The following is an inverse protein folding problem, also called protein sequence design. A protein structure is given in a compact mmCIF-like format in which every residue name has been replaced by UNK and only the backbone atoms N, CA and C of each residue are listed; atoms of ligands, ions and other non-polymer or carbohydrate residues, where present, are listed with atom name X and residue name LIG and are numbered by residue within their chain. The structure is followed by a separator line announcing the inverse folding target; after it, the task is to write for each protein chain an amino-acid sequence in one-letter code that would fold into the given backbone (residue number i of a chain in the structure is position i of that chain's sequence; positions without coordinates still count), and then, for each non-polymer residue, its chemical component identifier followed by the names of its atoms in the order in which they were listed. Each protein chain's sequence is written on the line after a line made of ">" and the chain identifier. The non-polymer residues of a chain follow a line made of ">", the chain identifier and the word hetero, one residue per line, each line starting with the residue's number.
data_IF_809491292178
#
_entry.id   IF_809491292178
#
_cell.length_a   1.000
_cell.length_b   1.000
_cell.length_c   1.000
_cell.angle_alpha   90.00
_cell.angle_beta   90.00
_cell.angle_gamma   90.00
#
_symmetry.space_group_name_H-M   'P 1'
#
loop_
_entity.id
_entity.type
_entity.pdbx_description
1 polymer ?
#
# COMPACT_ATOMS: atom_id res chain seq x y z
N UNK A 1 -8.18 -60.18 -37.36
CA UNK A 1 -7.55 -59.05 -35.78
C UNK A 1 -7.98 -60.29 -34.68
N UNK A 2 -6.32 -61.18 -34.49
CA UNK A 2 -6.60 -61.91 -32.87
C UNK A 2 -7.34 -61.01 -31.59
N UNK A 3 -7.28 -62.24 -31.18
CA UNK A 3 -8.16 -61.50 -29.63
C UNK A 3 -6.58 -60.82 -28.44
N UNK A 4 -5.83 -61.20 -29.18
CA UNK A 4 -4.58 -60.32 -28.92
C UNK A 4 -4.22 -59.39 -28.90
N UNK A 5 -4.75 -58.73 -29.97
CA UNK A 5 -4.36 -57.96 -30.13
C UNK A 5 -5.88 -56.55 -29.33
N UNK A 6 -6.86 -57.17 -29.45
CA UNK A 6 -7.66 -55.89 -28.47
C UNK A 6 -7.36 -55.80 -27.15
N UNK A 7 -6.99 -57.16 -26.33
CA UNK A 7 -6.94 -56.86 -25.19
C UNK A 7 -5.33 -56.13 -24.89
N UNK A 8 -4.29 -56.13 -25.31
CA UNK A 8 -2.85 -54.76 -25.39
C UNK A 8 -4.02 -53.29 -25.65
N UNK A 9 -4.91 -53.27 -26.38
CA UNK A 9 -5.37 -51.49 -26.67
C UNK A 9 -6.15 -51.44 -25.22
N UNK A 10 -7.03 -52.51 -24.79
CA UNK A 10 -7.62 -51.85 -23.90
C UNK A 10 -7.04 -52.14 -22.51
N UNK A 11 -5.35 -52.48 -22.17
CA UNK A 11 -4.72 -51.94 -21.05
C UNK A 11 -3.65 -51.16 -21.21
N UNK A 12 -3.57 -50.73 -22.50
CA UNK A 12 -3.21 -49.46 -22.74
C UNK A 12 -3.66 -48.15 -23.11
N UNK A 13 -5.00 -48.22 -23.27
CA UNK A 13 -6.36 -47.16 -22.71
C UNK A 13 -6.71 -47.16 -21.25
N UNK A 14 -6.15 -48.45 -20.94
CA UNK A 14 -6.88 -48.39 -19.34
C UNK A 14 -5.49 -47.51 -18.11
N UNK A 15 -4.10 -47.84 -18.72
CA UNK A 15 -3.47 -47.54 -18.26
C UNK A 15 -3.21 -45.84 -18.48
N UNK A 16 -3.44 -45.11 -19.87
CA UNK A 16 -3.15 -43.87 -20.30
C UNK A 16 -4.74 -43.50 -18.95
N UNK A 17 -5.47 -43.88 -19.29
CA UNK A 17 -6.88 -43.31 -18.09
C UNK A 17 -6.82 -43.19 -16.85
N UNK A 18 -5.53 -44.08 -16.00
CA UNK A 18 -5.12 -44.15 -14.80
C UNK A 18 -4.40 -42.75 -14.47
N UNK A 19 -3.10 -42.36 -15.57
CA UNK A 19 -2.39 -41.33 -15.61
C UNK A 19 -3.00 -40.29 -15.38
N UNK A 20 -3.70 -39.86 -16.59
CA UNK A 20 -5.20 -38.93 -16.23
C UNK A 20 -5.44 -38.54 -14.98
N UNK A 21 -6.36 -39.38 -14.24
CA UNK A 21 -6.84 -39.57 -12.95
C UNK A 21 -5.87 -39.14 -12.10
N UNK A 22 -4.51 -39.30 -11.89
CA UNK A 22 -3.28 -39.37 -11.38
C UNK A 22 -3.23 -37.15 -11.10
N UNK A 23 -3.20 -36.94 -12.71
CA UNK A 23 -2.65 -35.42 -12.80
C UNK A 23 -3.95 -34.52 -12.11
N UNK A 24 -5.33 -35.13 -11.93
CA UNK A 24 -6.30 -34.55 -11.45
C UNK A 24 -6.52 -34.22 -10.05
N UNK A 25 -5.67 -35.13 -9.29
CA UNK A 25 -5.57 -35.20 -7.69
C UNK A 25 -4.45 -34.22 -7.47
N UNK A 26 -3.42 -34.07 -8.75
CA UNK A 26 -2.17 -33.30 -7.69
C UNK A 26 -2.23 -31.55 -8.24
N UNK A 27 -3.77 -30.87 -7.92
CA UNK A 27 -4.10 -29.84 -7.65
C UNK A 27 -3.71 -29.98 -6.21
N UNK A 28 -2.51 -30.13 -4.92
CA UNK A 28 -2.29 -29.76 -4.01
C UNK A 28 -3.09 -28.37 -3.70
N UNK A 29 -3.68 -28.29 -2.39
CA UNK A 29 -4.54 -27.69 -2.38
C UNK A 29 -3.72 -26.32 -1.39
N UNK A 30 -3.49 -25.49 -2.57
CA UNK A 30 -3.15 -24.31 -2.48
C UNK A 30 -3.53 -22.81 -0.95
N UNK A 31 -2.66 -22.89 -0.20
CA UNK A 31 -1.82 -23.22 0.35
C UNK A 31 -1.58 -24.56 1.01
N UNK A 32 -0.52 -25.39 1.01
CA UNK A 32 0.30 -26.82 1.61
C UNK A 32 1.07 -26.11 2.72
N UNK A 33 1.90 -24.93 2.85
CA UNK A 33 2.69 -24.64 4.04
C UNK A 33 2.67 -23.38 4.26
N UNK A 34 3.18 -22.63 5.36
CA UNK A 34 2.80 -21.06 5.43
C UNK A 34 2.91 -20.45 4.67
N UNK A 35 2.20 -19.24 4.79
CA UNK A 35 2.64 -18.13 3.45
C UNK A 35 3.29 -16.75 4.08
N UNK A 36 4.49 -16.44 3.46
CA UNK A 36 4.63 -15.44 3.99
C UNK A 36 4.41 -14.18 3.50
N UNK A 37 3.89 -12.96 4.35
CA UNK A 37 3.14 -11.94 4.09
C UNK A 37 3.86 -10.49 4.12
N UNK A 38 5.09 -10.30 3.45
CA UNK A 38 6.00 -9.27 3.60
C UNK A 38 5.78 -8.17 3.32
N UNK A 39 5.84 -6.92 4.24
CA UNK A 39 5.15 -5.63 4.73
C UNK A 39 7.13 -4.95 4.54
N UNK A 40 6.85 -3.80 3.38
CA UNK A 40 8.50 -2.92 3.10
C UNK A 40 8.48 -1.74 4.27
N UNK A 41 8.14 -1.80 5.33
CA UNK A 41 7.43 -0.85 6.50
C UNK A 41 8.17 -1.52 7.89
N UNK A 42 8.28 -0.76 8.81
CA UNK A 42 8.29 -1.13 10.10
C UNK A 42 7.30 -1.43 11.32
N UNK A 43 7.10 -2.68 12.01
CA UNK A 43 5.90 -3.30 12.56
C UNK A 43 5.23 -2.15 13.47
N UNK A 44 4.12 -1.96 13.13
CA UNK A 44 3.02 -0.99 14.38
C UNK A 44 2.63 0.64 13.30
N UNK A 45 3.08 0.19 12.23
CA UNK A 45 2.53 1.16 11.22
C UNK A 45 1.35 0.65 10.74
N UNK A 46 0.71 1.53 9.87
CA UNK A 46 -0.29 1.22 9.15
C UNK A 46 -0.43 0.22 7.80
N UNK A 47 0.61 -0.33 6.81
CA UNK A 47 0.74 -1.01 6.28
C UNK A 47 0.46 -2.14 6.87
N UNK A 48 1.41 -2.61 8.33
CA UNK A 48 1.52 -3.78 9.22
C UNK A 48 0.22 -3.88 9.58
N UNK A 49 -0.59 -3.18 10.29
CA UNK A 49 -1.81 -3.59 10.53
C UNK A 49 -2.62 -3.91 10.06
N UNK A 50 -2.66 -3.54 8.46
CA UNK A 50 -3.33 -4.12 7.50
C UNK A 50 -3.04 -5.36 7.19
N UNK A 51 -1.73 -5.58 7.34
CA UNK A 51 -0.92 -6.91 6.56
C UNK A 51 -1.82 -8.08 7.68
N UNK A 52 -1.64 -7.41 8.80
CA UNK A 52 -1.81 -8.36 10.22
C UNK A 52 -3.47 -8.65 10.22
N UNK A 53 -4.21 -7.97 9.63
CA UNK A 53 -5.93 -8.12 9.87
C UNK A 53 -6.20 -8.63 8.70
N UNK A 54 -5.45 -8.62 7.43
CA UNK A 54 -5.95 -9.34 6.47
C UNK A 54 -4.92 -11.13 6.45
N UNK A 55 -4.06 -10.87 6.82
CA UNK A 55 -3.39 -12.19 7.49
C UNK A 55 -4.08 -12.65 8.36
N UNK A 56 -4.75 -12.32 9.44
CA UNK A 56 -5.46 -13.28 10.29
C UNK A 56 -6.45 -13.87 9.62
N UNK A 57 -7.26 -13.14 9.03
CA UNK A 57 -8.02 -13.66 7.98
C UNK A 57 -8.14 -14.48 6.64
N UNK A 58 -7.11 -14.36 6.09
CA UNK A 58 -6.87 -15.24 5.37
C UNK A 58 -6.16 -16.94 6.07
N UNK A 59 -5.38 -16.81 7.01
CA UNK A 59 -5.16 -17.50 8.20
C UNK A 59 -5.92 -18.46 8.44
N UNK A 60 -7.12 -18.16 8.70
CA UNK A 60 -8.79 -18.99 9.55
C UNK A 60 -9.09 -19.67 8.14
N UNK A 61 -9.63 -18.61 6.93
CA UNK A 61 -10.38 -18.95 5.60
C UNK A 61 -9.44 -19.56 4.57
N UNK A 62 -7.94 -20.06 4.50
CA UNK A 62 -7.27 -20.89 3.99
C UNK A 62 -6.81 -21.94 4.58
N UNK A 63 -6.72 -22.20 6.12
CA UNK A 63 -6.27 -23.39 6.49
C UNK A 63 -4.37 -23.25 7.04
N UNK A 64 -3.92 -22.33 6.46
CA UNK A 64 -2.30 -21.98 7.01
C UNK A 64 -2.27 -20.97 7.39
N UNK A 65 -1.09 -20.64 8.16
CA UNK A 65 -0.61 -19.63 8.89
C UNK A 65 -0.04 -18.13 7.55
N UNK A 66 -0.66 -17.11 7.29
CA UNK A 66 -0.16 -15.85 6.61
C UNK A 66 0.96 -15.33 7.81
N UNK A 67 1.67 -15.40 7.49
CA UNK A 67 3.14 -14.85 9.06
C UNK A 67 3.65 -13.69 8.36
N UNK A 68 3.08 -11.93 8.73
CA UNK A 68 3.81 -11.30 8.55
C UNK A 68 4.93 -10.77 8.86
N UNK A 69 6.29 -10.38 7.94
CA UNK A 69 7.56 -10.10 7.88
C UNK A 69 8.03 -8.80 7.23
N UNK A 70 8.54 -7.60 8.52
CA UNK A 70 8.81 -6.51 8.13
C UNK A 70 10.41 -6.41 7.71
N UNK A 71 10.31 -5.99 6.15
CA UNK A 71 11.42 -5.64 5.50
C UNK A 71 11.55 -4.11 5.55
N UNK A 72 11.65 -3.39 6.42
CA UNK A 72 12.02 -2.03 5.80
C UNK A 72 13.31 -1.83 5.11
N UNK A 73 13.37 -0.77 4.41
CA UNK A 73 14.68 0.16 4.14
C UNK A 73 14.38 0.57 2.55
N UNK A 74 15.38 1.36 1.79
CA UNK A 74 15.30 1.28 0.32
C UNK A 74 13.86 2.11 0.07
N UNK A 75 13.32 2.86 1.03
CA UNK A 75 11.85 3.10 0.25
C UNK A 75 11.14 2.19 0.16
N UNK A 76 11.24 0.57 0.57
CA UNK A 76 10.65 -0.30 0.32
C UNK A 76 11.30 -1.21 -0.90
N UNK A 77 12.37 -1.07 -1.89
CA UNK A 77 13.18 -1.82 -2.69
C UNK A 77 13.15 -2.94 -2.16
N UNK A 78 13.98 -2.76 -0.68
CA UNK A 78 14.32 -4.32 -0.60
C UNK A 78 13.21 -5.27 -0.25
N UNK A 79 12.13 -4.66 0.27
CA UNK A 79 11.05 -5.62 0.53
C UNK A 79 10.41 -6.08 -1.19
N UNK A 80 10.01 -5.10 -1.73
CA UNK A 80 10.03 -5.57 -2.87
C UNK A 80 10.90 -6.21 -3.86
N UNK A 81 12.10 -6.44 -3.84
CA UNK A 81 13.43 -7.49 -4.42
C UNK A 81 13.23 -8.69 -3.50
N UNK A 82 13.04 -8.33 -1.99
CA UNK A 82 12.95 -9.63 -1.47
C UNK A 82 11.68 -10.70 -1.98
N UNK A 83 10.47 -10.10 -2.82
CA UNK A 83 9.77 -10.77 -2.94
C UNK A 83 9.97 -11.24 -4.44
N UNK A 84 9.97 -10.58 -5.61
CA UNK A 84 10.43 -11.05 -7.10
C UNK A 84 10.86 -12.31 -6.86
N UNK A 85 12.52 -12.04 -6.34
CA UNK A 85 13.60 -13.10 -6.07
C UNK A 85 12.94 -14.25 -5.55
N UNK A 86 11.90 -14.70 -5.27
CA UNK A 86 11.21 -15.77 -4.78
C UNK A 86 10.88 -16.72 -5.58
N UNK A 87 10.66 -18.16 -5.37
CA UNK A 87 9.74 -19.09 -6.52
C UNK A 87 8.19 -18.43 -6.41
N UNK A 88 7.79 -18.38 -7.92
CA UNK A 88 6.30 -18.49 -8.08
C UNK A 88 4.80 -19.11 -7.59
N UNK A 89 5.27 -19.95 -6.15
CA UNK A 89 4.70 -20.47 -5.29
C UNK A 89 3.05 -19.84 -4.82
N UNK A 90 3.32 -18.92 -4.73
CA UNK A 90 2.62 -17.98 -3.65
C UNK A 90 1.90 -18.35 -2.37
N UNK A 91 3.41 -18.88 -1.98
CA UNK A 91 4.04 -18.90 -0.55
C UNK A 91 4.53 -17.57 -0.05
N UNK A 92 4.94 -16.49 -0.90
CA UNK A 92 5.59 -15.39 -0.33
C UNK A 92 4.52 -14.16 -1.34
N UNK A 93 4.13 -13.09 -0.79
CA UNK A 93 2.92 -12.15 -0.98
C UNK A 93 3.74 -10.91 -0.21
N UNK A 94 3.34 -9.86 -1.11
CA UNK A 94 3.83 -8.36 -0.03
C UNK A 94 2.26 -7.29 0.01
N UNK A 95 2.54 -7.11 0.67
CA UNK A 95 1.33 -5.93 1.28
C UNK A 95 2.22 -4.65 0.48
N UNK A 96 1.43 -4.55 -0.42
CA UNK A 96 2.12 -3.00 -1.07
C UNK A 96 1.27 -1.89 -0.64
N UNK A 97 2.19 -0.64 -1.29
CA UNK A 97 1.53 0.79 -1.13
C UNK A 97 2.04 1.28 -2.42
N UNK A 98 2.12 2.72 -2.06
CA UNK A 98 1.90 3.58 -3.49
C UNK A 98 3.27 3.90 -3.67
N UNK A 99 4.65 3.45 -2.86
CA UNK A 99 5.91 3.05 -2.62
C UNK A 99 6.45 2.17 -3.83
N UNK A 100 5.59 1.33 -4.25
CA UNK A 100 5.51 0.28 -5.76
C UNK A 100 5.08 1.32 -6.60
N UNK A 101 4.23 2.27 -6.96
CA UNK A 101 4.47 3.32 -8.00
C UNK A 101 5.46 3.95 -7.94
N UNK A 102 5.39 4.97 -6.96
CA UNK A 102 6.56 6.14 -6.73
C UNK A 102 7.68 6.00 -7.36
N UNK A 103 8.38 4.63 -6.43
CA UNK A 103 9.80 4.29 -6.72
C UNK A 103 10.27 4.02 -8.25
N UNK A 104 10.01 3.38 -9.23
CA UNK A 104 9.86 3.50 -10.21
C UNK A 104 9.83 4.70 -11.00
N UNK A 105 9.57 5.63 -10.63
CA UNK A 105 9.89 7.00 -11.16
C UNK A 105 10.79 7.54 -10.35
N UNK A 106 11.13 7.73 -9.13
CA UNK A 106 12.09 7.96 -8.45
C UNK A 106 13.55 7.77 -8.66
N UNK A 107 13.37 6.18 -8.70
CA UNK A 107 14.74 5.61 -8.99
C UNK A 107 15.45 5.91 -10.54
N UNK A 108 16.64 6.07 -11.00
CA UNK A 108 17.07 5.74 -11.79
C UNK A 108 18.49 4.98 -12.14
N UNK A 109 18.67 3.67 -12.88
CA UNK A 109 17.51 3.07 -13.05
C UNK A 109 16.32 2.39 -12.28
N UNK A 110 14.70 2.50 -12.76
CA UNK A 110 13.95 1.68 -12.21
C UNK A 110 14.52 0.50 -11.29
N UNK A 111 14.27 0.23 -9.71
CA UNK A 111 14.80 -0.85 -9.29
C UNK A 111 13.76 -2.25 -9.78
N UNK A 112 12.90 -1.46 -10.13
CA UNK A 112 11.85 -3.13 -10.61
C UNK A 112 10.69 -2.31 -11.24
N UNK A 113 9.98 -3.48 -12.09
CA UNK A 113 8.97 -2.90 -13.15
C UNK A 113 7.84 -3.54 -12.71
N UNK A 114 6.76 -3.16 -11.71
CA UNK A 114 5.68 -3.80 -11.34
C UNK A 114 4.50 -4.06 -12.09
N UNK A 115 4.69 -3.97 -13.32
CA UNK A 115 3.84 -4.32 -13.88
C UNK A 115 4.13 -5.25 -14.50
N UNK A 116 5.41 -6.29 -14.64
CA UNK A 116 6.20 -6.88 -15.54
C UNK A 116 6.64 -7.81 -14.02
N UNK A 117 7.05 -7.87 -13.38
CA UNK A 117 7.87 -8.83 -12.17
C UNK A 117 6.99 -8.87 -11.35
N UNK A 118 5.47 -8.47 -10.86
CA UNK A 118 4.70 -8.82 -10.31
C UNK A 118 3.05 -8.93 -10.77
N UNK A 119 2.77 -10.08 -9.48
CA UNK A 119 1.59 -10.19 -9.98
C UNK A 119 0.23 -9.57 -9.02
N UNK A 120 -0.27 -8.64 -9.60
CA UNK A 120 -1.12 -7.42 -9.29
C UNK A 120 -2.38 -8.12 -8.91
N UNK A 121 -2.86 -8.33 -7.71
CA UNK A 121 -4.26 -9.05 -6.97
C UNK A 121 -5.20 -9.05 -7.17
N UNK A 122 -4.80 -8.23 -6.00
CA UNK A 122 -5.99 -7.19 -5.21
C UNK A 122 -5.57 -5.89 -5.06
N UNK A 123 -6.37 -5.00 -5.43
CA UNK A 123 -6.44 -3.51 -4.03
C UNK A 123 -6.97 -3.86 -2.58
N UNK A 124 -6.70 -4.02 -1.76
CA UNK A 124 -6.95 -3.89 -0.21
C UNK A 124 -7.99 -3.04 0.24
N UNK A 125 -7.80 -1.32 0.07
CA UNK A 125 -8.05 -0.26 0.50
C UNK A 125 -7.52 0.87 0.46
N UNK A 126 -7.85 1.73 1.01
CA UNK A 126 -7.08 2.63 1.03
C UNK A 126 -7.05 4.23 2.28
N UNK A 127 -6.05 4.76 2.03
CA UNK A 127 -5.80 5.00 3.60
C UNK A 127 -5.83 6.84 3.06
N UNK A 128 -6.68 7.67 4.00
CA UNK A 128 -6.44 9.30 3.97
C UNK A 128 -4.78 9.56 4.37
N UNK A 129 -4.25 10.21 3.67
CA UNK A 129 -3.33 11.63 4.26
C UNK A 129 -3.62 12.59 4.88
N UNK A 130 -3.27 12.85 6.10
CA UNK A 130 -3.38 13.96 6.82
C UNK A 130 -2.02 14.75 6.62
N UNK A 131 -2.17 16.14 7.01
CA UNK A 131 -1.26 17.32 7.51
C UNK A 131 -2.01 17.40 8.84
N UNK A 132 -0.86 17.30 9.53
CA UNK A 132 -1.20 17.15 10.99
C UNK A 132 0.06 18.25 11.68
N UNK A 133 -0.45 19.22 12.76
CA UNK A 133 0.52 20.17 13.41
C UNK A 133 0.45 20.09 14.55
N UNK A 134 1.77 20.37 15.39
CA UNK A 134 1.82 20.39 16.41
C UNK A 134 1.14 21.76 17.09
N UNK A 135 0.22 21.77 18.17
CA UNK A 135 -0.56 22.70 18.80
C UNK A 135 -0.46 23.75 18.78
N UNK A 136 1.41 24.14 19.12
CA UNK A 136 1.73 25.83 19.37
C UNK A 136 2.14 25.96 17.86
N UNK A 137 2.06 25.63 16.75
CA UNK A 137 1.64 25.91 15.16
C UNK A 137 1.08 26.84 14.82
N UNK A 138 1.18 28.06 14.42
CA UNK A 138 0.90 29.06 13.57
C UNK A 138 -0.13 29.14 12.52
N UNK A 139 -0.48 28.03 12.45
CA UNK A 139 -1.06 27.44 11.20
C UNK A 139 -2.57 26.50 11.71
N UNK A 140 -3.40 27.14 11.58
CA UNK A 140 -5.06 25.96 11.85
C UNK A 140 -5.57 25.70 10.19
N UNK A 141 -5.68 26.38 9.92
CA UNK A 141 -5.76 26.21 8.31
C UNK A 141 -4.91 25.92 6.85
N UNK A 142 -5.23 25.53 5.85
CA UNK A 142 -4.35 25.57 5.04
C UNK A 142 -4.28 26.71 4.56
N UNK A 143 -4.80 27.71 4.40
CA UNK A 143 -4.67 28.95 3.81
C UNK A 143 -3.99 29.81 4.70
N UNK A 144 -4.02 29.52 6.11
CA UNK A 144 -2.72 29.96 6.83
C UNK A 144 -1.54 29.34 6.50
N UNK A 145 -1.41 28.42 6.38
CA UNK A 145 -0.26 27.27 6.58
C UNK A 145 0.31 28.08 4.65
N UNK A 146 -0.77 28.24 3.35
CA UNK A 146 -0.25 28.71 2.06
C UNK A 146 0.11 29.82 2.04
N UNK A 147 0.04 30.70 3.35
CA UNK A 147 0.08 32.07 3.19
C UNK A 147 1.57 32.31 4.25
N UNK A 148 1.44 31.63 5.29
CA UNK A 148 2.86 31.45 5.46
C UNK A 148 4.40 31.31 4.63
N UNK A 149 4.00 30.03 3.60
CA UNK A 149 5.06 29.32 3.06
C UNK A 149 5.34 30.76 1.34
N UNK A 150 4.44 30.94 1.27
CA UNK A 150 4.47 32.57 0.26
C UNK A 150 5.46 33.37 0.50
N UNK A 151 4.87 34.01 1.95
CA UNK A 151 5.44 34.39 2.88
C UNK A 151 7.27 34.68 3.12
N UNK A 152 7.69 33.63 3.27
CA UNK A 152 9.17 32.81 3.12
C UNK A 152 9.15 31.69 2.44
N UNK A 153 9.76 31.44 1.42
CA UNK A 153 9.88 30.30 0.57
C UNK A 153 10.40 28.95 1.35
N UNK A 154 10.41 28.04 1.48
CA UNK A 154 10.82 27.09 1.88
C UNK A 154 11.38 26.89 3.82
N UNK A 155 10.37 27.85 4.43
CA UNK A 155 10.19 28.30 5.86
C UNK A 155 9.32 27.45 6.58
N UNK A 156 8.53 26.55 6.09
CA UNK A 156 7.77 26.00 6.55
C UNK A 156 8.49 24.11 6.53
N UNK A 157 8.66 24.07 7.67
CA UNK A 157 9.32 22.50 7.33
C UNK A 157 7.74 21.61 7.88
N UNK A 158 8.32 20.22 7.10
CA UNK A 158 6.83 19.49 7.11
C UNK A 158 7.78 17.58 7.16
N UNK A 159 7.57 17.13 8.56
CA UNK A 159 7.97 15.86 9.02
C UNK A 159 7.22 14.55 7.83
N UNK A 160 8.15 13.56 7.59
CA UNK A 160 7.23 12.73 6.51
C UNK A 160 7.33 10.95 7.42
N UNK A 161 7.07 10.09 6.83
CA UNK A 161 7.65 8.98 6.93
C UNK A 161 8.93 8.24 6.76
N UNK A 162 9.20 9.19 5.37
CA UNK A 162 10.51 9.04 4.43
C UNK A 162 10.35 9.72 3.22
N UNK A 163 11.26 9.82 2.52
CA UNK A 163 11.70 9.43 0.93
C UNK A 163 10.85 8.57 0.31
N UNK A 164 10.32 9.25 -0.89
CA UNK A 164 9.26 7.98 -1.64
C UNK A 164 8.32 7.51 -1.10
N UNK A 165 7.73 7.38 0.52
CA UNK A 165 6.74 7.66 1.35
C UNK A 165 5.18 8.06 0.55
N UNK A 166 4.48 7.41 0.58
CA UNK A 166 3.06 8.08 -0.37
C UNK A 166 2.72 9.81 1.00
N UNK A 167 3.10 9.83 2.36
CA UNK A 167 3.16 11.33 2.54
C UNK A 167 3.95 12.60 2.00
N UNK A 168 5.64 11.91 2.19
CA UNK A 168 5.69 12.85 0.98
C UNK A 168 5.42 13.12 -0.28
N UNK A 169 4.95 12.45 -0.77
CA UNK A 169 4.55 12.61 -2.46
C UNK A 169 3.50 13.24 -2.87
N UNK A 170 2.55 12.67 -1.78
CA UNK A 170 1.11 13.60 -1.84
C UNK A 170 1.20 15.68 -1.11
N UNK A 171 2.48 15.81 -0.34
CA UNK A 171 3.02 16.57 0.23
C UNK A 171 3.64 17.66 -0.88
N UNK A 172 4.47 16.74 -1.96
CA UNK A 172 5.28 17.47 -3.30
C UNK A 172 4.41 17.79 -3.71
N UNK A 173 3.23 17.26 -4.25
CA UNK A 173 1.65 17.46 -5.22
C UNK A 173 1.09 18.29 -4.50
N UNK A 174 0.77 18.42 -3.17
CA UNK A 174 -0.16 19.72 -2.24
C UNK A 174 1.06 20.96 -2.82
N UNK A 175 2.00 21.02 -2.54
CA UNK A 175 3.26 22.26 -2.62
C UNK A 175 3.12 22.66 -3.92
N UNK A 176 2.95 21.79 -5.27
CA UNK A 176 3.42 22.06 -6.33
C UNK A 176 2.03 23.20 -6.88
N UNK A 177 0.62 22.10 -6.54
CA UNK A 177 -0.77 22.66 -7.12
C UNK A 177 -0.83 24.00 -6.30
N UNK A 178 -0.23 24.21 -4.51
CA UNK A 178 -0.62 24.98 -3.91
C UNK A 178 0.42 26.95 -4.80
N UNK A 179 1.99 26.38 -5.42
CA UNK A 179 2.25 26.72 -5.76
C UNK A 179 3.43 27.73 -4.59
N UNK A 180 3.49 26.65 -3.74
CA UNK A 180 4.21 26.92 -2.30
C UNK A 180 5.84 26.13 -2.54
N UNK A 181 6.36 26.80 -1.64
CA UNK A 181 7.71 25.85 -1.41
C UNK A 181 7.86 25.28 0.28
N UNK A 182 8.21 24.43 0.44
CA UNK A 182 8.08 23.77 1.70
C UNK A 182 9.00 22.66 2.12
N UNK A 183 9.76 22.93 3.56
CA UNK A 183 10.87 22.14 3.85
C UNK A 183 10.46 20.69 4.15
N UNK A 184 10.99 19.54 3.12
CA UNK A 184 10.94 18.21 3.74
C UNK A 184 11.77 17.47 4.47
N UNK A 185 11.36 17.21 5.79
CA UNK A 185 12.60 15.96 6.87
C UNK A 185 11.64 14.94 6.67
N UNK A 186 12.86 13.95 5.98
CA UNK A 186 12.32 12.80 6.44
C UNK A 186 12.63 11.67 7.26
N UNK A 187 11.64 10.37 7.98
CA UNK A 187 11.95 9.88 8.70
C UNK A 187 12.02 8.58 8.63
N UNK A 188 12.31 8.02 9.74
CA UNK A 188 12.46 6.46 9.78
C UNK A 188 10.65 6.03 9.72
N UNK A 189 10.19 6.35 9.62
CA UNK A 189 8.68 5.39 9.74
C UNK A 189 7.77 6.83 10.65
N UNK A 190 6.63 6.83 10.62
CA UNK A 190 5.86 8.00 10.52
C UNK A 190 6.27 8.09 12.29
N UNK A 191 5.67 6.76 13.32
CA UNK A 191 5.96 7.23 14.52
C UNK A 191 7.34 8.13 15.31
N UNK A 192 8.15 8.09 14.18
CA UNK A 192 9.19 9.01 14.49
C UNK A 192 8.59 10.70 14.55
N UNK A 193 8.10 10.61 13.23
CA UNK A 193 7.94 11.86 12.20
C UNK A 193 7.01 12.57 13.32
N UNK A 194 5.71 11.86 13.97
CA UNK A 194 5.20 12.47 14.80
C UNK A 194 5.79 12.57 16.40
N UNK A 195 6.77 11.82 16.94
CA UNK A 195 6.89 11.89 18.12
C UNK A 195 7.86 13.77 18.35
N UNK A 196 8.25 13.91 16.90
CA UNK A 196 9.77 14.99 16.91
C UNK A 196 8.49 15.75 16.62
N UNK A 197 7.84 16.24 16.30
CA UNK A 197 5.96 16.87 15.48
C UNK A 197 5.73 17.31 16.90
N UNK A 198 5.13 16.48 17.80
CA UNK A 198 4.59 16.56 18.94
C UNK A 198 5.72 17.48 19.91
N UNK A 199 6.89 16.71 20.09
CA UNK A 199 7.89 18.05 20.64
C UNK A 199 8.80 19.44 20.11
N UNK A 200 8.10 19.64 18.90
CA UNK A 200 8.04 21.27 18.44
C UNK A 200 9.35 21.40 17.33
N UNK A 201 10.52 20.28 16.85
CA UNK A 201 11.05 20.14 16.36
C UNK A 201 11.15 20.41 14.96
N UNK A 202 9.49 20.08 14.56
CA UNK A 202 8.92 20.21 13.40
C UNK A 202 7.91 20.77 13.44
N UNK A 203 7.46 21.70 12.82
CA UNK A 203 5.58 22.09 12.99
C UNK A 203 4.57 21.62 12.27
N UNK A 204 4.83 20.93 10.97
CA UNK A 204 4.02 19.72 10.36
C UNK A 204 4.60 18.53 10.79
N UNK A 205 3.30 17.71 10.25
CA UNK A 205 3.81 16.20 10.06
C UNK A 205 2.73 15.49 8.85
N UNK A 206 3.12 15.04 7.87
CA UNK A 206 2.30 14.23 6.77
C UNK A 206 2.56 12.68 7.10
N UNK A 207 1.27 12.35 7.76
CA UNK A 207 1.40 10.41 7.96
C UNK A 207 -0.05 10.51 7.49
N UNK A 208 -0.82 9.13 8.02
CA UNK A 208 -1.80 8.43 7.49
C UNK A 208 -2.77 8.52 8.69
N UNK A 209 -3.92 9.03 8.26
CA UNK A 209 -4.65 9.60 9.16
C UNK A 209 -5.14 8.89 10.47
N UNK A 210 -4.44 7.30 10.57
CA UNK A 210 -4.77 6.45 11.39
C UNK A 210 -3.42 6.37 12.26
N UNK A 211 -2.32 6.98 12.04
CA UNK A 211 -0.83 7.16 13.05
C UNK A 211 -1.40 8.17 13.78
N UNK A 212 -1.94 9.67 13.39
CA UNK A 212 -2.32 10.91 13.86
C UNK A 212 -2.77 10.07 14.56
N UNK A 213 -4.25 9.62 14.47
CA UNK A 213 -5.17 9.48 15.75
C UNK A 213 -5.54 9.55 17.23
N UNK A 214 -4.59 8.91 17.59
CA UNK A 214 -3.76 8.71 18.90
C UNK A 214 -3.81 10.22 19.82
N UNK A 215 -2.75 10.72 18.50
CA UNK A 215 -2.19 11.98 19.20
C UNK A 215 -2.97 13.22 19.30
N UNK A 216 -4.07 13.07 18.22
CA UNK A 216 -5.18 14.07 17.74
C UNK A 216 -6.29 14.24 18.92
N UNK A 217 -6.89 13.13 19.41
CA UNK A 217 -7.60 12.82 20.32
C UNK A 217 -6.88 12.73 21.75
N UNK A 218 -5.73 12.63 21.58
CA UNK A 218 -4.84 13.29 22.87
C UNK A 218 -4.60 14.50 23.31
N UNK A 219 -5.01 15.59 22.09
CA UNK A 219 -4.82 16.95 22.15
C UNK A 219 -3.16 17.12 21.92
N UNK A 220 -2.15 16.75 21.44
CA UNK A 220 -1.00 16.87 21.17
C UNK A 220 -0.88 17.23 19.75
N UNK A 221 -1.36 16.67 18.80
CA UNK A 221 -2.06 17.32 17.40
C UNK A 221 -3.36 17.70 17.25
N UNK A 222 -3.25 18.89 16.20
CA UNK A 222 -4.36 19.35 15.64
C UNK A 222 -3.81 18.73 13.75
N UNK A 223 -5.38 18.69 13.25
CA UNK A 223 -5.72 18.30 12.27
C UNK A 223 -5.38 19.84 11.33
N UNK A 224 -4.95 19.89 10.15
CA UNK A 224 -5.16 20.97 9.29
C UNK A 224 -6.06 20.82 8.32
N UNK A 225 -5.52 19.56 7.61
CA UNK A 225 -6.65 18.64 6.23
C UNK A 225 -5.98 17.38 6.16
N UNK A 226 -7.32 16.86 5.22
CA UNK A 226 -6.90 15.71 4.94
C UNK A 226 -6.59 15.69 3.00
N UNK A 227 -5.55 15.15 2.46
CA UNK A 227 -5.51 14.80 1.30
C UNK A 227 -6.18 13.96 0.49
N UNK A 228 -7.46 13.44 0.89
CA UNK A 228 -8.09 12.55 0.08
C UNK A 228 -9.18 13.45 -0.35
N UNK A 229 -9.47 12.65 -1.60
CA UNK A 229 -11.04 13.43 -2.57
C UNK A 229 -12.14 13.96 -1.32
N UNK A 230 -12.50 13.26 -0.59
CA UNK A 230 -13.59 13.43 0.55
C UNK A 230 -12.86 13.48 2.02
N UNK A 231 -13.61 14.00 2.70
CA UNK A 231 -13.57 14.45 4.31
C UNK A 231 -13.51 12.83 5.33
N UNK A 232 -12.53 12.32 6.00
CA UNK A 232 -12.19 10.88 6.73
C UNK A 232 -13.10 11.12 7.56
N UNK A 233 -13.94 10.07 7.64
CA UNK A 233 -14.76 9.60 8.74
C UNK A 233 -13.95 9.95 10.33
N UNK A 234 -12.61 9.48 10.13
CA UNK A 234 -11.76 9.85 11.57
C UNK A 234 -11.84 11.24 12.09
N UNK A 235 -11.79 12.30 11.02
CA UNK A 235 -11.48 13.27 11.22
C UNK A 235 -12.44 14.27 9.95
N UNK A 236 -14.34 14.00 11.01
CA UNK A 236 -15.05 14.55 10.20
C UNK A 236 -15.16 16.33 9.95
N UNK A 237 -14.27 17.05 10.69
CA UNK A 237 -14.37 18.03 10.73
C UNK A 237 -13.21 18.79 9.95
N UNK A 238 -12.15 17.79 9.99
CA UNK A 238 -11.05 18.30 8.78
C UNK A 238 -11.49 18.58 7.34
N UNK A 239 -11.26 19.53 6.71
CA UNK A 239 -11.24 20.16 5.38
C UNK A 239 -10.90 19.06 4.52
N UNK A 240 -11.08 19.03 3.34
CA UNK A 240 -10.18 18.17 2.68
C UNK A 240 -9.19 19.71 1.38
N UNK A 241 -8.17 19.08 1.21
CA UNK A 241 -7.35 20.15 0.45
C UNK A 241 -8.23 20.79 -1.23
N UNK A 242 -9.00 19.92 -1.11
CA UNK A 242 -9.95 20.32 -2.26
C UNK A 242 -10.85 21.33 -2.32
N UNK A 243 -11.57 21.41 -0.82
CA UNK A 243 -12.44 22.19 -0.56
C UNK A 243 -11.15 23.77 0.78
N UNK A 244 -10.76 23.54 0.43
CA UNK A 244 -9.71 24.37 1.06
C UNK A 244 -9.01 25.47 -0.39
N UNK A 245 -9.48 25.44 -0.98
CA UNK A 245 -9.44 26.38 -2.41
C UNK A 245 -8.28 25.69 -3.68
N UNK A 246 -8.32 24.03 -3.69
CA UNK A 246 -7.39 23.08 -4.51
C UNK A 246 -8.34 22.12 -5.26
N UNK A 247 -9.39 22.89 -6.13
CA UNK A 247 -10.46 21.19 -6.39
C UNK A 247 -9.76 20.75 -7.30
N UNK A 248 -10.09 19.35 -6.88
CA UNK A 248 -9.54 18.21 -7.72
C UNK A 248 -8.38 17.51 -7.01
N UNK A 249 -7.96 18.38 -6.01
CA UNK A 249 -6.93 17.64 -5.15
C UNK A 249 -7.22 16.50 -4.64
N UNK A 250 -6.82 15.35 -4.96
CA UNK A 250 -6.52 13.97 -3.84
C UNK A 250 -4.80 13.45 -4.12
N UNK A 251 -4.83 13.05 -2.88
CA UNK A 251 -3.72 12.17 -2.50
C UNK A 251 -3.91 11.06 -1.43
N UNK A 252 -4.28 9.98 -1.53
CA UNK A 252 -4.22 8.92 -0.71
C UNK A 252 -3.44 7.82 -0.84
N UNK A 253 -3.35 6.71 0.67
CA UNK A 253 -2.79 5.56 0.21
C UNK A 253 -3.74 4.94 -0.29
N UNK A 254 -3.21 4.00 -1.03
CA UNK A 254 -3.49 2.62 -1.46
C UNK A 254 -2.77 1.41 -0.91
N UNK A 255 -3.64 0.33 -0.88
CA UNK A 255 -2.74 -1.13 -0.36
C UNK A 255 -3.00 -2.26 -0.67
N UNK A 256 -2.12 -3.01 -1.91
CA UNK A 256 -2.41 -4.22 -2.77
C UNK A 256 -1.92 -4.95 -1.95
N UNK A 257 -2.40 -6.40 -2.48
CA UNK A 257 -1.28 -8.06 -2.49
C UNK A 257 -1.40 -8.37 -3.59
N UNK A 258 0.17 -8.17 -3.80
CA UNK A 258 0.80 -8.50 -4.65
C UNK A 258 2.16 -10.06 -4.37
N UNK A 259 2.09 -10.98 -5.84
CA UNK A 259 3.13 -11.78 -6.01
C UNK A 259 3.99 -11.92 -6.75
N UNK A 260 4.71 -12.66 -7.13
CA UNK A 260 6.20 -12.80 -8.03
C UNK A 260 4.89 -12.92 -9.14
N UNK A 261 5.46 -12.44 -10.67
CA UNK A 261 5.10 -12.31 -11.57
C UNK A 261 4.35 -13.61 -12.00
N UNK A 262 5.38 -14.79 -11.99
CA UNK A 262 5.13 -16.41 -12.98
C UNK A 262 4.29 -17.14 -11.61
N UNK A 263 3.69 -16.07 -10.70
CA UNK A 263 2.82 -17.11 -9.66
C UNK A 263 1.21 -17.69 -10.60
N UNK A 264 1.05 -18.75 -10.51
CA UNK A 264 -0.10 -19.57 -11.29
C UNK A 264 -1.39 -19.14 -11.15
N UNK A 265 -2.21 -18.72 -12.56
CA UNK A 265 -3.41 -17.81 -11.99
C UNK A 265 -3.91 -18.67 -11.08
N UNK A 266 -4.29 -20.10 -11.05
CA UNK A 266 -5.24 -20.54 -10.39
C UNK A 266 -5.17 -20.08 -9.04
N UNK A 267 -3.52 -19.66 -8.58
CA UNK A 267 -3.17 -19.51 -7.14
C UNK A 267 -3.83 -17.85 -6.93
N UNK A 268 -3.61 -17.17 -7.93
CA UNK A 268 -3.64 -15.55 -8.15
C UNK A 268 -5.47 -15.30 -7.92
N UNK A 269 -6.05 -15.87 -8.60
CA UNK A 269 -7.29 -16.46 -8.50
C UNK A 269 -8.32 -16.56 -7.20
N UNK A 270 -7.45 -17.38 -6.40
CA UNK A 270 -7.91 -18.26 -5.20
C UNK A 270 -7.71 -17.35 -3.84
N UNK A 271 -6.13 -16.12 -4.21
CA UNK A 271 -5.65 -15.42 -3.75
C UNK A 271 -7.07 -13.84 -3.19
N UNK A 272 -7.30 -14.01 -4.07
CA UNK A 272 -7.88 -13.02 -4.92
C UNK A 272 -9.31 -12.86 -3.85
N UNK A 273 -10.12 -14.05 -4.50
CA UNK A 273 -11.46 -14.51 -3.78
C UNK A 273 -11.23 -14.60 -2.29
N UNK A 274 -9.81 -14.94 -1.76
CA UNK A 274 -10.24 -15.21 -0.29
C UNK A 274 -10.00 -13.96 0.22
N UNK A 275 -8.95 -12.74 -0.76
CA UNK A 275 -9.47 -11.29 -0.03
C UNK A 275 -10.40 -10.57 0.31
N UNK A 276 -11.44 -11.10 -1.14
CA UNK A 276 -12.45 -9.90 -1.12
C UNK A 276 -13.61 -10.94 -0.21
N UNK A 277 -13.56 -12.37 0.15
CA UNK A 277 -14.17 -12.55 1.44
C UNK A 277 -13.66 -12.09 2.87
N UNK A 278 -12.08 -11.85 2.93
CA UNK A 278 -11.90 -11.50 4.03
C UNK A 278 -12.55 -9.02 4.19
N UNK A 279 -12.13 -8.96 3.46
CA UNK A 279 -13.03 -7.53 3.32
C UNK A 279 -14.54 -7.48 3.14
N UNK A 280 -14.97 -8.30 3.29
CA UNK A 280 -16.57 -8.43 3.10
C UNK A 280 -16.72 -8.75 4.62
N UNK A 281 -16.10 -9.47 5.54
CA UNK A 281 -16.65 -9.76 6.93
C UNK A 281 -16.48 -8.41 7.73
N UNK A 282 -17.89 -8.19 8.71
CA UNK A 282 -17.55 -7.07 9.29
C UNK A 282 -16.42 -6.47 10.52
N UNK A 283 -16.05 -7.79 11.07
CA UNK A 283 -14.59 -7.95 11.93
C UNK A 283 -13.84 -7.33 10.59
N UNK A 284 -12.87 -7.41 9.46
CA UNK A 284 -12.14 -7.10 8.91
C UNK A 284 -12.76 -5.47 8.44
N UNK A 285 -13.49 -5.04 8.19
CA UNK A 285 -14.20 -3.84 7.66
C UNK A 285 -14.08 -3.01 8.69
N UNK A 286 -14.66 -3.58 10.02
CA UNK A 286 -14.52 -2.85 11.53
C UNK A 286 -13.13 -2.77 11.57
N UNK A 287 -12.06 -3.24 11.79
CA UNK A 287 -10.48 -3.43 12.34
C UNK A 287 -9.57 -1.89 10.89
N UNK A 288 -9.93 -2.19 9.41
CA UNK A 288 -9.99 -1.30 8.55
C UNK A 288 -10.05 -0.21 8.80
N UNK A 289 -11.58 0.39 8.97
CA UNK A 289 -12.20 1.64 9.27
C UNK A 289 -11.88 2.14 10.65
N UNK A 290 -11.64 1.65 11.43
CA UNK A 290 -11.31 2.11 12.68
C UNK A 290 -9.85 2.32 12.41
N UNK A 291 -9.01 1.90 11.83
CA UNK A 291 -7.78 2.68 11.35
C UNK A 291 -7.50 3.24 10.04
N UNK A 292 -9.38 3.97 9.78
CA UNK A 292 -8.96 5.28 9.03
C UNK A 292 -8.77 4.44 7.31
N UNK A 293 -9.31 3.24 7.01
CA UNK A 293 -9.51 2.67 5.80
C UNK A 293 -10.56 2.49 5.22
N UNK A 294 -10.50 3.30 3.42
CA UNK A 294 -11.66 2.62 2.94
C UNK A 294 -11.47 1.56 2.30
N UNK A 295 -12.55 0.51 2.83
CA UNK A 295 -12.03 -0.70 2.57
C UNK A 295 -12.82 -0.62 0.82
N UNK A 296 -11.78 -0.28 -0.07
CA UNK A 296 -12.37 -0.55 -1.50
C UNK A 296 -11.41 -1.41 -2.32
N UNK A 297 -12.15 -2.79 -2.29
CA UNK A 297 -11.61 -4.18 -3.20
C UNK A 297 -12.19 -3.56 -3.92
N UNK A 298 -10.49 -3.99 -5.18
CA UNK A 298 -11.08 -3.82 -6.54
C UNK A 298 -10.01 -5.37 -7.39
N UNK A 299 -10.19 -5.96 -8.15
CA UNK A 299 -9.53 -7.31 -8.89
C UNK A 299 -8.16 -6.23 -9.25
N UNK A 300 -7.58 -7.49 -10.34
CA UNK A 300 -6.15 -7.19 -10.68
C UNK A 300 -6.34 -6.21 -12.09
N UNK A 301 -7.27 -6.10 -12.75
CA UNK A 301 -7.34 -5.12 -13.86
C UNK A 301 -7.77 -3.78 -13.34
N UNK A 302 -8.18 -3.56 -12.09
CA UNK A 302 -8.55 -2.28 -11.58
C UNK A 302 -6.95 -1.99 -10.83
N UNK A 303 -6.61 -2.54 -9.96
CA UNK A 303 -5.16 -2.64 -9.59
C UNK A 303 -4.06 -2.24 -10.27
N UNK A 304 -4.11 -3.07 -11.46
CA UNK A 304 -3.09 -2.53 -12.49
C UNK A 304 -3.02 -1.29 -13.46
N UNK A 305 -4.17 -0.86 -13.44
CA UNK A 305 -4.58 0.07 -14.28
C UNK A 305 -4.52 1.69 -13.20
N UNK A 306 -4.86 1.01 -11.48
CA UNK A 306 -4.18 2.32 -10.54
C UNK A 306 -2.71 2.43 -10.49
N UNK A 307 -2.11 0.91 -10.35
CA UNK A 307 -0.56 1.12 -10.31
C UNK A 307 0.07 2.13 -11.40
N UNK A 308 -0.11 1.78 -13.22
CA UNK A 308 -0.26 2.16 -13.95
C UNK A 308 -0.03 4.20 -13.62
N UNK A 309 -1.52 4.56 -13.43
CA UNK A 309 -1.75 5.87 -13.57
C UNK A 309 -0.98 6.81 -12.25
N UNK A 310 -1.18 5.98 -11.24
CA UNK A 310 -0.10 6.58 -10.12
C UNK A 310 1.72 6.80 -10.37
N UNK A 311 2.28 6.13 -11.51
CA UNK A 311 3.36 5.64 -12.13
C UNK A 311 3.56 7.07 -13.24
N UNK A 312 2.98 6.93 -13.84
CA UNK A 312 2.50 8.26 -14.40
C UNK A 312 2.57 9.53 -13.24
N UNK A 313 1.99 9.66 -12.72
CA UNK A 313 1.20 11.07 -12.01
C UNK A 313 2.71 10.97 -10.91
N UNK A 314 3.36 10.23 -10.92
CA UNK A 314 4.55 10.50 -9.82
C UNK A 314 6.14 10.89 -10.77
N UNK A 315 5.80 9.90 -12.05
CA UNK A 315 6.66 10.41 -13.52
C UNK A 315 6.77 11.79 -13.56
N UNK A 316 5.61 12.53 -13.36
CA UNK A 316 5.34 13.90 -13.72
C UNK A 316 5.94 15.03 -12.84
N UNK A 317 5.41 14.48 -11.61
CA UNK A 317 5.97 15.15 -10.40
C UNK A 317 7.17 14.92 -10.23
N UNK A 318 8.15 14.08 -10.10
CA UNK A 318 9.22 13.69 -9.90
C UNK A 318 10.06 14.82 -10.68
N UNK A 319 9.37 14.72 -12.47
CA UNK A 319 9.85 15.28 -13.62
C UNK A 319 10.03 17.24 -13.50
N UNK A 320 8.79 17.54 -12.64
CA UNK A 320 8.24 18.90 -12.31
C UNK A 320 9.09 19.61 -11.23
N UNK A 321 9.61 18.94 -10.24
CA UNK A 321 10.15 18.89 -8.83
C UNK A 321 11.14 18.54 -8.62
N UNK A 322 12.25 17.68 -9.58
CA UNK A 322 13.20 17.56 -8.75
C UNK A 322 13.44 16.50 -7.88
N UNK A 323 12.70 15.94 -7.43
CA UNK A 323 12.62 14.87 -6.15
C UNK A 323 13.50 13.99 -6.82
N UNK A 324 14.42 13.50 -5.39
CA UNK A 324 15.35 12.12 -5.73
C UNK A 324 15.32 11.60 -4.57
N UNK A 325 15.47 10.29 -4.65
CA UNK A 325 15.83 9.33 -3.42
C UNK A 325 16.70 9.54 -2.71
N UNK A 326 16.72 9.04 -1.30
CA UNK A 326 17.75 9.10 -0.92
C UNK A 326 18.93 8.53 -1.05
#
# INVERSE_FOLDING_TARGET
>A
MSAFQRSRRHALLAAAGSLALRRAWAQSAYPERPVRLVVGYPAGGAVDIVARTLGQSLSASMGQPFIVENKPGAGTNIAVRSVIDTAPDGHTLMLAANALAANMALYKPAPFDAEHDLALIAQVGRVPVVIAANTSAPYDTVAQLVAAARAKPASVAYATPGNGATPHMAMALFARTAGIDLQHVPYRGGSQAITDTIGGQVPLVAVNALEALPHVRSGKLKVIATLSANRTRIFPDAPTIAESGHPGFEASVWYGLVAPAATPAPIVGRLYAEVQKALATPEVRERLTAVGGDVTPAGSTHFAALVRSERQRYDKLVKDTGIKPD
#
